data_IF_528892953822
#
_entry.id   IF_528892953822
#
_cell.length_a   1.000
_cell.length_b   1.000
_cell.length_c   1.000
_cell.angle_alpha   90.00
_cell.angle_beta   90.00
_cell.angle_gamma   90.00
#
_symmetry.space_group_name_H-M   'P 1'
#
loop_
_entity.id
_entity.type
_entity.pdbx_description
1 polymer ?
#
# COMPACT_ATOMS: atom_id res chain seq x y z
N UNK A 1 -11.58 20.13 -13.14
CA UNK A 1 -10.48 19.61 -12.49
C UNK A 1 -9.51 18.04 -12.74
N UNK A 2 -8.68 18.12 -13.04
CA UNK A 2 -8.09 16.17 -13.37
C UNK A 2 -9.10 15.35 -12.59
N UNK A 3 -9.08 15.53 -11.51
CA UNK A 3 -10.09 14.21 -10.94
C UNK A 3 -11.56 14.49 -10.72
N UNK A 4 -11.59 15.13 -11.62
CA UNK A 4 -13.57 14.84 -11.97
C UNK A 4 -13.36 14.50 -12.72
N UNK A 5 -12.95 14.14 -13.75
CA UNK A 5 -12.92 13.61 -15.17
C UNK A 5 -12.18 12.24 -15.63
N UNK A 6 -11.56 11.60 -14.33
CA UNK A 6 -11.66 10.94 -14.12
C UNK A 6 -12.95 9.24 -14.16
N UNK A 7 -12.97 7.91 -14.14
CA UNK A 7 -13.74 7.23 -13.93
C UNK A 7 -13.31 6.31 -12.88
N UNK A 8 -13.68 6.13 -11.80
CA UNK A 8 -15.47 6.68 -10.94
C UNK A 8 -14.56 8.49 -10.72
N UNK A 9 -15.67 9.39 -10.83
CA UNK A 9 -14.96 10.52 -10.91
C UNK A 9 -15.29 11.03 -9.30
N UNK A 10 -13.52 11.69 -9.36
CA UNK A 10 -13.34 12.36 -7.96
C UNK A 10 -13.99 13.14 -7.47
N UNK A 11 -14.64 13.40 -6.86
CA UNK A 11 -15.48 14.96 -6.45
C UNK A 11 -14.99 15.48 -4.65
N UNK A 12 -14.53 16.82 -4.93
CA UNK A 12 -13.48 17.71 -3.96
C UNK A 12 -14.75 18.31 -3.50
N UNK A 13 -15.24 18.04 -1.95
CA UNK A 13 -15.99 19.56 -1.51
C UNK A 13 -15.35 20.02 -0.50
N UNK A 14 -15.89 21.18 -0.26
CA UNK A 14 -14.84 22.03 0.93
C UNK A 14 -16.49 22.26 1.60
N UNK A 15 -16.19 22.47 2.88
CA UNK A 15 -17.19 22.28 4.18
C UNK A 15 -16.71 23.14 5.36
N UNK A 16 -17.43 24.17 5.34
CA UNK A 16 -16.64 24.78 6.81
C UNK A 16 -17.24 24.43 8.07
N UNK A 17 -16.61 23.87 8.48
CA UNK A 17 -16.91 22.91 9.77
C UNK A 17 -16.83 23.98 11.66
N UNK A 18 -16.34 25.21 10.89
CA UNK A 18 -16.83 26.27 11.84
C UNK A 18 -18.04 26.51 12.06
N UNK A 19 -18.87 26.82 10.87
CA UNK A 19 -20.46 26.55 10.88
C UNK A 19 -21.19 25.84 11.31
N UNK A 20 -22.00 26.41 12.47
CA UNK A 20 -23.13 25.58 13.68
C UNK A 20 -24.26 24.73 12.23
N UNK A 21 -24.22 25.37 11.31
CA UNK A 21 -25.30 24.40 10.15
C UNK A 21 -24.62 23.15 9.63
N UNK A 22 -23.23 23.03 9.83
CA UNK A 22 -22.55 21.94 9.29
C UNK A 22 -21.93 21.00 10.65
N UNK A 23 -22.23 21.17 12.11
CA UNK A 23 -21.99 20.61 13.12
C UNK A 23 -22.61 18.77 12.89
N UNK A 24 -23.32 18.61 12.60
CA UNK A 24 -23.78 17.05 12.41
C UNK A 24 -23.16 16.22 11.48
N UNK A 25 -22.37 17.34 10.30
CA UNK A 25 -21.87 16.55 9.36
C UNK A 25 -20.27 16.48 9.78
N UNK A 26 -19.63 17.24 10.63
CA UNK A 26 -18.47 17.48 11.46
C UNK A 26 -18.31 16.40 12.57
N UNK A 27 -19.50 16.00 12.88
CA UNK A 27 -19.59 14.85 14.27
C UNK A 27 -19.62 13.71 13.60
N UNK A 28 -20.73 13.28 12.51
CA UNK A 28 -20.88 12.46 11.68
C UNK A 28 -19.30 11.58 11.55
N UNK A 29 -18.56 12.52 10.37
CA UNK A 29 -16.80 12.11 10.15
C UNK A 29 -16.29 12.43 10.91
N UNK A 30 -16.55 12.36 12.10
CA UNK A 30 -15.16 12.80 13.55
C UNK A 30 -14.34 13.54 12.85
N UNK A 31 -14.86 14.85 12.74
CA UNK A 31 -13.36 16.07 12.37
C UNK A 31 -13.20 17.08 13.57
N UNK A 32 -12.07 16.77 14.20
CA UNK A 32 -12.12 17.70 15.76
C UNK A 32 -11.16 18.54 15.56
N UNK A 33 -10.53 18.29 15.03
CA UNK A 33 -8.87 19.27 14.36
C UNK A 33 -9.18 20.09 12.74
N UNK A 34 -8.49 20.71 12.58
CA UNK A 34 -8.20 21.26 11.43
C UNK A 34 -6.92 22.07 11.43
N UNK A 35 -7.02 22.24 9.65
CA UNK A 35 -7.52 21.43 8.67
C UNK A 35 -7.60 20.02 8.72
N UNK A 36 -8.55 18.99 7.99
CA UNK A 36 -8.96 17.89 8.13
C UNK A 36 -9.00 17.54 6.52
N UNK A 37 -8.80 16.47 5.99
CA UNK A 37 -9.15 15.96 4.94
C UNK A 37 -9.67 14.53 4.93
N UNK A 38 -10.78 14.13 4.43
CA UNK A 38 -11.64 12.93 4.85
C UNK A 38 -11.45 12.44 3.24
N UNK A 39 -11.84 11.12 3.00
CA UNK A 39 -12.30 10.44 1.88
C UNK A 39 -13.33 9.71 2.00
N UNK A 40 -14.17 9.91 1.66
CA UNK A 40 -15.81 9.72 1.29
C UNK A 40 -15.76 8.26 0.39
N UNK A 41 -16.21 6.84 0.44
CA UNK A 41 -16.49 6.34 -0.69
C UNK A 41 -17.47 5.74 -0.03
N UNK A 42 -18.52 4.56 -1.30
CA UNK A 42 -19.79 4.20 -0.86
C UNK A 42 -20.89 4.53 -0.25
N UNK A 43 -21.18 5.76 -0.93
CA UNK A 43 -22.00 6.76 -0.19
C UNK A 43 -22.04 7.37 1.30
N UNK A 44 -20.68 7.40 1.96
CA UNK A 44 -20.51 7.54 3.25
C UNK A 44 -20.36 6.19 4.43
N UNK A 45 -20.54 5.03 3.94
CA UNK A 45 -20.23 4.02 4.39
C UNK A 45 -18.74 3.72 4.85
N UNK A 46 -17.59 4.05 3.90
CA UNK A 46 -16.34 3.77 4.04
C UNK A 46 -16.26 5.07 4.47
N UNK A 47 -15.32 6.08 5.57
CA UNK A 47 -15.01 6.96 5.54
C UNK A 47 -13.27 6.65 6.00
N UNK A 48 -12.23 7.49 5.55
CA UNK A 48 -10.47 7.40 5.80
C UNK A 48 -9.91 8.71 5.92
N UNK A 49 -9.25 8.89 6.83
CA UNK A 49 -7.90 9.88 6.98
C UNK A 49 -7.08 9.94 5.62
N UNK A 50 -7.41 11.52 4.59
CA UNK A 50 -6.44 11.40 4.07
C UNK A 50 -4.77 11.48 4.72
N UNK A 51 -4.11 10.18 4.49
CA UNK A 51 -2.53 10.53 4.50
C UNK A 51 -1.54 10.55 3.65
N UNK A 52 -2.02 11.42 2.57
CA UNK A 52 -1.02 11.58 1.54
C UNK A 52 -0.65 13.22 1.13
N UNK A 53 0.44 13.38 0.70
CA UNK A 53 0.76 14.83 0.65
C UNK A 53 0.10 16.04 0.29
N UNK A 54 0.37 17.13 0.89
CA UNK A 54 -0.61 18.34 0.80
C UNK A 54 -0.73 19.68 -0.03
N UNK A 55 0.92 18.91 -1.12
CA UNK A 55 0.31 19.56 -2.11
C UNK A 55 -0.20 19.33 -3.56
N UNK A 56 -0.47 19.78 -4.41
CA UNK A 56 -1.20 20.01 -5.63
C UNK A 56 -1.66 18.60 -6.42
N UNK A 57 -0.06 18.45 -6.84
CA UNK A 57 0.16 16.96 -7.43
C UNK A 57 0.54 16.02 -6.85
N UNK A 58 0.38 15.45 -5.53
CA UNK A 58 0.63 14.36 -4.19
C UNK A 58 -0.85 14.59 -4.22
N UNK A 59 -1.66 15.18 -3.90
CA UNK A 59 -3.22 15.28 -3.59
C UNK A 59 -3.50 14.88 -4.73
N UNK A 60 -3.67 14.87 -6.14
CA UNK A 60 -4.20 13.76 -7.30
C UNK A 60 -3.74 13.25 -7.20
N UNK A 61 -2.31 12.50 -7.18
CA UNK A 61 -1.43 10.73 -7.58
C UNK A 61 -2.12 10.10 -6.04
N UNK A 62 -2.59 10.98 -5.08
CA UNK A 62 -3.04 10.10 -4.04
C UNK A 62 -4.47 9.47 -3.91
N UNK A 63 -5.52 10.39 -4.60
CA UNK A 63 -6.64 10.41 -4.46
C UNK A 63 -6.76 9.42 -5.93
N UNK A 64 -6.11 9.38 -6.99
CA UNK A 64 -6.19 8.51 -7.99
C UNK A 64 -5.64 7.10 -7.67
N UNK A 65 -4.89 6.73 -6.82
CA UNK A 65 -4.27 5.24 -6.18
C UNK A 65 -5.61 4.89 -5.41
N UNK A 66 -6.10 6.12 -5.03
CA UNK A 66 -7.73 6.00 -3.43
C UNK A 66 -8.91 5.52 -4.68
N UNK A 67 -9.04 6.29 -6.07
CA UNK A 67 -10.10 5.65 -6.80
C UNK A 67 -9.83 4.86 -8.02
N UNK A 68 -8.86 4.37 -8.18
CA UNK A 68 -8.25 2.91 -9.01
C UNK A 68 -8.68 1.77 -8.35
N UNK A 69 -8.80 0.63 -8.89
CA UNK A 69 -8.37 -0.82 -8.54
C UNK A 69 -7.71 -0.63 -7.27
N UNK A 70 -7.85 -1.58 -6.22
CA UNK A 70 -6.57 -1.78 -4.83
C UNK A 70 -5.16 -2.45 -5.95
N UNK A 71 -5.27 -3.12 -6.96
CA UNK A 71 -3.90 -3.71 -7.67
C UNK A 71 -4.92 -3.64 -8.83
N UNK A 72 -3.44 -3.18 -9.50
CA UNK A 72 -3.40 -2.77 -11.37
C UNK A 72 -2.59 -3.88 -11.80
N UNK A 73 -3.57 -4.57 -13.01
CA UNK A 73 -2.76 -5.72 -13.88
C UNK A 73 -1.02 -5.10 -14.53
N UNK A 74 -0.28 -5.92 -14.75
CA UNK A 74 1.02 -5.15 -15.36
C UNK A 74 1.20 -6.98 -16.19
N UNK A 75 1.18 -6.20 -17.71
CA UNK A 75 0.77 -6.75 -18.97
C UNK A 75 2.50 -6.78 -19.39
N UNK A 76 3.92 -5.94 -19.08
CA UNK A 76 4.61 -5.79 -19.92
C UNK A 76 5.85 -6.03 -18.81
N UNK A 77 6.50 -6.03 -19.06
CA UNK A 77 8.41 -6.11 -18.17
C UNK A 77 8.28 -4.44 -18.19
N UNK A 78 8.21 -3.72 -18.81
CA UNK A 78 8.50 -2.08 -18.94
C UNK A 78 7.65 -1.65 -17.96
N UNK A 79 6.23 -2.28 -17.32
CA UNK A 79 5.11 -1.28 -16.87
C UNK A 79 5.69 -1.93 -15.09
N UNK A 80 5.97 -3.12 -15.25
CA UNK A 80 6.65 -4.46 -14.05
C UNK A 80 8.31 -3.80 -13.72
N UNK A 81 8.71 -3.19 -14.37
CA UNK A 81 9.78 -2.08 -14.01
C UNK A 81 10.25 -0.53 -14.06
N UNK A 82 8.59 -0.16 -13.98
CA UNK A 82 8.48 0.93 -13.79
C UNK A 82 7.59 1.41 -12.73
N UNK A 83 6.45 0.35 -12.17
CA UNK A 83 5.48 0.14 -11.11
C UNK A 83 6.28 -0.39 -9.75
N UNK A 84 7.30 -1.87 -10.12
CA UNK A 84 8.34 -2.37 -9.05
C UNK A 84 9.49 -1.42 -9.41
N UNK A 85 9.67 -0.66 -7.95
CA UNK A 85 10.81 0.07 -8.32
C UNK A 85 11.34 0.20 -6.60
N UNK A 86 13.10 0.59 -6.62
CA UNK A 86 13.59 0.47 -5.16
C UNK A 86 13.14 1.38 -4.25
N UNK A 87 12.14 2.09 -4.25
CA UNK A 87 12.00 2.71 -3.09
C UNK A 87 10.70 2.32 -1.65
N UNK A 88 9.98 1.21 -2.04
CA UNK A 88 9.13 0.84 -1.64
C UNK A 88 9.04 -1.16 -1.64
N UNK A 89 8.18 -1.51 -0.68
CA UNK A 89 7.61 -2.78 -0.61
C UNK A 89 5.94 -2.71 -1.48
N UNK A 90 6.47 -3.85 -2.70
CA UNK A 90 5.67 -3.77 -3.39
C UNK A 90 4.79 -5.26 -3.77
N UNK A 91 4.05 -5.39 -3.37
CA UNK A 91 3.27 -7.08 -3.41
C UNK A 91 2.56 -7.10 -4.71
N UNK A 92 3.31 -8.22 -5.51
CA UNK A 92 2.68 -8.84 -6.45
C UNK A 92 1.90 -10.17 -6.83
N UNK A 93 0.36 -10.66 -6.96
CA UNK A 93 0.08 -11.52 -7.13
C UNK A 93 -0.31 -11.94 -8.68
N UNK A 94 0.69 -13.05 -8.65
CA UNK A 94 0.53 -13.91 -10.15
C UNK A 94 -0.45 -14.92 -10.35
N UNK A 95 -1.45 -14.79 -10.95
CA UNK A 95 -2.47 -15.48 -11.00
C UNK A 95 -2.54 -15.92 -12.49
N UNK A 96 -3.14 -17.50 -12.74
CA UNK A 96 -3.70 -17.85 -13.70
C UNK A 96 -4.86 -17.35 -14.64
N UNK A 97 -6.06 -16.91 -13.79
CA UNK A 97 -7.07 -16.28 -14.08
C UNK A 97 -7.37 -14.83 -12.81
N UNK A 98 -8.11 -14.20 -13.27
CA UNK A 98 -8.30 -13.11 -12.13
C UNK A 98 -9.94 -13.74 -11.58
N UNK A 99 -9.91 -14.47 -11.13
CA UNK A 99 -11.17 -15.14 -10.49
C UNK A 99 -10.61 -15.99 -9.38
N UNK A 100 -11.83 -16.40 -9.02
CA UNK A 100 -11.98 -17.21 -7.68
C UNK A 100 -11.09 -16.71 -6.50
N UNK A 101 -11.20 -17.60 -5.33
CA UNK A 101 -11.24 -17.16 -3.94
C UNK A 101 -9.69 -16.59 -3.46
N UNK A 102 -8.63 -16.86 -4.41
CA UNK A 102 -7.10 -16.85 -3.85
C UNK A 102 -6.91 -15.42 -4.66
N UNK A 103 -7.56 -14.84 -5.95
CA UNK A 103 -7.77 -13.44 -6.42
C UNK A 103 -8.60 -12.93 -5.65
N UNK A 104 -10.37 -12.88 -5.15
CA UNK A 104 -10.85 -12.41 -4.35
C UNK A 104 -9.91 -12.12 -2.74
N UNK A 105 -9.50 -12.97 -1.95
CA UNK A 105 -8.24 -12.50 -1.26
C UNK A 105 -7.99 -11.46 -0.88
N UNK A 106 -6.91 -11.98 -1.86
CA UNK A 106 -5.76 -10.78 -2.49
C UNK A 106 -6.30 -9.40 -2.94
N UNK A 107 -7.16 -9.04 -3.25
CA UNK A 107 -7.81 -8.33 -3.94
C UNK A 107 -8.36 -7.22 -2.17
N UNK A 108 -8.98 -8.16 -1.49
CA UNK A 108 -9.39 -8.13 -0.75
C UNK A 108 -8.71 -7.24 0.70
N UNK A 109 -7.37 -8.37 0.48
CA UNK A 109 -6.21 -7.16 1.61
C UNK A 109 -5.75 -6.20 0.54
N UNK A 110 -5.77 -6.15 -0.69
CA UNK A 110 -4.95 -5.10 -1.34
C UNK A 110 -5.92 -3.31 -0.91
N UNK A 111 -7.13 -3.97 -0.57
CA UNK A 111 -8.27 -2.94 -0.68
C UNK A 111 -7.90 -2.53 0.66
N UNK A 112 -7.49 -3.33 1.75
CA UNK A 112 -7.66 -2.99 3.37
C UNK A 112 -6.34 -1.84 3.33
N UNK A 113 -5.13 -2.12 2.77
CA UNK A 113 -3.74 -1.79 3.01
C UNK A 113 -3.31 -1.36 1.81
N UNK A 114 -3.85 -0.63 0.78
CA UNK A 114 -3.37 0.17 -0.28
C UNK A 114 -3.18 1.62 -0.10
N UNK A 115 -3.06 2.15 1.16
CA UNK A 115 -2.73 3.11 2.17
C UNK A 115 -1.24 2.95 2.17
N UNK A 116 -0.52 1.81 2.23
CA UNK A 116 0.61 1.57 2.80
C UNK A 116 1.68 0.90 2.06
N UNK A 117 0.92 -0.31 1.19
CA UNK A 117 1.45 -0.79 0.54
C UNK A 117 1.08 -0.85 -0.80
N UNK A 118 1.83 -0.57 -2.17
CA UNK A 118 0.99 -0.43 -3.33
C UNK A 118 1.35 -2.29 -4.11
N UNK A 119 -0.36 -1.96 -4.35
CA UNK A 119 -0.18 -4.21 -5.24
C UNK A 119 -0.36 -3.75 -6.17
N UNK A 120 -0.08 -5.08 -6.92
CA UNK A 120 -0.23 -5.42 -8.43
C UNK A 120 -0.60 -6.78 -8.43
N UNK A 121 -0.64 -7.21 -9.82
CA UNK A 121 -1.24 -8.50 -10.50
C UNK A 121 -0.94 -8.60 -11.81
N UNK A 122 -0.69 -9.61 -12.16
CA UNK A 122 -0.12 -10.25 -13.47
C UNK A 122 -0.87 -12.16 -13.74
N UNK A 123 -0.75 -12.41 -15.19
CA UNK A 123 -1.08 -13.81 -15.62
C UNK A 123 0.22 -14.06 -15.69
N UNK A 124 1.30 -13.17 -16.15
CA UNK A 124 2.77 -13.68 -16.51
C UNK A 124 3.82 -13.39 -15.87
N UNK A 125 4.47 -14.07 -14.64
CA UNK A 125 5.12 -13.99 -13.73
C UNK A 125 6.70 -13.74 -14.75
N UNK A 126 6.89 -14.10 -15.74
CA UNK A 126 8.00 -14.47 -16.87
C UNK A 126 8.38 -12.34 -16.85
N UNK A 127 7.44 -11.24 -16.71
CA UNK A 127 7.66 -10.39 -17.04
C UNK A 127 8.32 -9.70 -15.90
N UNK A 128 7.98 -9.90 -14.60
CA UNK A 128 8.29 -8.93 -13.47
C UNK A 128 9.90 -9.13 -12.98
N UNK A 129 10.68 -8.20 -12.53
CA UNK A 129 11.97 -8.37 -12.48
C UNK A 129 12.45 -9.38 -11.87
N UNK A 130 13.26 -9.85 -12.12
CA UNK A 130 14.21 -11.37 -11.45
C UNK A 130 13.34 -12.40 -11.56
N UNK A 131 11.87 -12.38 -13.14
CA UNK A 131 11.46 -13.15 -13.83
C UNK A 131 11.63 -14.51 -13.43
N UNK A 132 11.00 -15.40 -13.17
CA UNK A 132 11.25 -17.39 -13.22
C UNK A 132 10.25 -17.81 -14.40
N UNK A 133 10.83 -18.23 -15.34
CA UNK A 133 9.87 -18.96 -16.66
C UNK A 133 8.99 -20.04 -15.72
N UNK A 134 9.78 -20.47 -14.64
CA UNK A 134 9.13 -21.86 -13.85
C UNK A 134 7.95 -21.81 -12.95
N UNK A 135 7.43 -20.49 -12.62
CA UNK A 135 6.58 -19.99 -11.71
C UNK A 135 4.83 -20.00 -12.50
N UNK A 136 3.77 -21.36 -12.83
CA UNK A 136 2.62 -21.20 -13.23
C UNK A 136 1.74 -20.76 -12.27
N UNK A 137 2.10 -20.32 -10.98
CA UNK A 137 0.85 -19.00 -9.93
C UNK A 137 -0.19 -20.34 -9.90
N UNK A 138 -0.81 -20.31 -8.57
CA UNK A 138 -1.03 -18.84 -8.10
C UNK A 138 -0.21 -18.53 -7.33
N UNK A 139 0.67 -17.38 -7.34
CA UNK A 139 1.78 -16.81 -6.38
C UNK A 139 1.88 -15.26 -5.75
N UNK A 140 2.26 -14.83 -4.88
CA UNK A 140 2.16 -14.01 -4.26
C UNK A 140 3.70 -13.50 -4.22
N UNK A 141 4.28 -12.63 -5.01
CA UNK A 141 5.56 -12.04 -4.46
C UNK A 141 5.34 -10.72 -3.98
N UNK A 142 6.31 -10.43 -3.28
CA UNK A 142 6.46 -9.40 -2.53
C UNK A 142 8.21 -9.03 -3.14
N UNK A 143 7.92 -7.82 -3.31
CA UNK A 143 9.40 -6.96 -3.77
C UNK A 143 9.83 -6.22 -2.48
N UNK A 144 11.04 -6.19 -2.56
CA UNK A 144 11.66 -5.26 -1.23
C UNK A 144 13.58 -4.16 -2.04
N UNK A 145 13.52 -3.81 -1.43
CA UNK A 145 14.93 -3.21 -1.84
C UNK A 145 15.81 -3.24 -0.83
N UNK A 146 15.88 -4.22 0.57
CA UNK A 146 16.75 -4.42 1.40
C UNK A 146 16.62 -6.16 1.58
N UNK A 147 17.66 -6.65 2.14
CA UNK A 147 17.40 -8.06 2.15
C UNK A 147 17.57 -8.93 1.17
N UNK A 148 17.15 -9.84 0.71
CA UNK A 148 16.29 -10.92 -0.55
C UNK A 148 15.26 -9.84 -1.33
N UNK A 149 15.41 -9.83 -2.30
CA UNK A 149 14.80 -8.51 -3.36
C UNK A 149 13.48 -8.90 -3.14
N UNK A 150 12.95 -10.27 -3.21
CA UNK A 150 12.06 -10.66 -3.32
C UNK A 150 12.20 -11.97 -2.39
N UNK A 151 10.23 -12.08 -2.06
CA UNK A 151 9.97 -12.93 -0.88
C UNK A 151 9.10 -13.53 -1.85
N UNK A 152 8.71 -14.84 -1.84
CA UNK A 152 7.34 -15.76 -2.70
C UNK A 152 6.86 -16.20 -1.34
N UNK A 153 5.11 -16.24 -1.40
CA UNK A 153 4.51 -16.93 -0.82
C UNK A 153 3.08 -17.74 -1.51
N UNK A 154 3.04 -18.96 -1.40
CA UNK A 154 1.69 -19.57 -1.94
C UNK A 154 0.46 -19.54 -0.71
N UNK A 155 0.40 -18.93 0.10
CA UNK A 155 -0.75 -18.56 1.15
C UNK A 155 -1.42 -17.88 0.97
N UNK A 156 -2.84 -17.77 0.83
CA UNK A 156 -3.91 -16.51 -0.13
C UNK A 156 -4.69 -16.40 1.22
N UNK A 157 -4.95 -16.89 2.35
CA UNK A 157 -5.37 -16.56 3.35
C UNK A 157 -5.66 -14.83 3.50
N UNK A 158 -6.19 -14.46 4.14
CA UNK A 158 -6.54 -12.98 4.50
C UNK A 158 -5.73 -12.64 5.61
N UNK A 159 -5.19 -13.33 6.11
CA UNK A 159 -4.38 -13.10 7.83
C UNK A 159 -3.23 -13.85 7.51
N UNK A 160 -3.07 -14.27 6.64
CA UNK A 160 -1.59 -15.49 5.97
C UNK A 160 -1.24 -14.23 4.62
N UNK A 161 -1.41 -12.98 4.41
CA UNK A 161 -1.20 -12.19 3.45
C UNK A 161 -0.87 -11.04 3.70
N UNK A 162 -1.59 -10.89 5.04
CA UNK A 162 -1.49 -9.71 5.94
C UNK A 162 -0.03 -10.07 6.62
N UNK A 163 0.27 -10.75 7.22
CA UNK A 163 1.19 -11.24 8.50
C UNK A 163 2.58 -11.46 7.22
N UNK A 164 2.20 -11.84 6.08
CA UNK A 164 3.34 -12.03 4.74
C UNK A 164 4.17 -10.72 4.61
N UNK A 165 2.96 -9.72 4.29
CA UNK A 165 3.34 -8.30 3.97
C UNK A 165 4.06 -7.77 5.50
N UNK A 166 3.61 -8.28 6.32
CA UNK A 166 4.24 -7.48 8.33
C UNK A 166 5.32 -8.23 8.33
N UNK A 167 5.63 -9.49 7.48
CA UNK A 167 6.94 -10.13 8.13
C UNK A 167 7.70 -9.49 7.16
N UNK A 168 7.68 -10.01 5.78
CA UNK A 168 8.51 -10.16 4.65
C UNK A 168 9.18 -8.49 4.44
N UNK A 169 8.15 -7.25 4.53
CA UNK A 169 7.63 -5.80 4.56
C UNK A 169 8.87 -5.61 5.11
N UNK A 170 9.78 -5.75 5.92
CA UNK A 170 10.34 -5.00 7.34
C UNK A 170 11.70 -5.50 6.96
N UNK A 171 12.91 -4.80 6.98
CA UNK A 171 14.61 -4.93 6.55
C UNK A 171 14.57 -5.78 7.77
N UNK A 172 15.74 -6.84 8.13
CA UNK A 172 16.01 -8.01 9.36
C UNK A 172 17.03 -7.21 10.00
N UNK A 173 17.55 -6.12 8.99
CA UNK A 173 18.62 -5.22 10.12
C UNK A 173 18.33 -4.11 9.29
N UNK A 174 18.58 -3.03 10.91
CA UNK A 174 18.09 -1.70 10.76
C UNK A 174 19.21 -0.98 11.22
N UNK A 175 19.77 0.27 10.81
CA UNK A 175 21.12 0.83 10.89
C UNK A 175 20.55 1.97 12.20
N UNK A 176 20.75 2.05 13.56
CA UNK A 176 19.98 2.82 14.28
C UNK A 176 20.61 4.05 14.12
N UNK A 177 20.43 5.19 13.01
CA UNK A 177 20.99 6.52 12.90
C UNK A 177 19.92 7.23 13.31
N UNK A 178 19.92 8.85 12.67
CA UNK A 178 18.97 9.89 12.38
C UNK A 178 18.89 10.09 11.19
N UNK A 179 18.29 8.77 9.98
CA UNK A 179 18.15 8.80 8.90
C UNK A 179 16.68 8.64 9.15
N UNK A 180 15.82 9.50 8.79
CA UNK A 180 14.01 9.35 8.56
C UNK A 180 13.55 8.31 7.74
N UNK A 181 14.44 7.82 7.08
CA UNK A 181 13.76 6.67 6.20
C UNK A 181 14.20 5.30 7.34
N UNK A 182 15.03 5.43 8.27
CA UNK A 182 15.18 4.19 9.40
C UNK A 182 14.34 4.46 10.00
N UNK A 183 13.62 5.45 10.77
CA UNK A 183 12.75 5.95 11.96
C UNK A 183 11.35 4.37 12.05
N UNK A 184 10.93 5.38 10.87
CA UNK A 184 9.68 3.69 10.32
C UNK A 184 10.12 2.46 11.10
N UNK A 185 11.46 1.72 10.77
CA UNK A 185 11.95 0.68 10.97
C UNK A 185 11.92 0.47 12.06
N UNK A 186 13.19 1.75 12.72
CA UNK A 186 13.17 1.39 13.95
C UNK A 186 11.65 1.09 15.09
N UNK A 187 11.00 2.40 14.97
CA UNK A 187 9.51 2.29 15.47
C UNK A 187 9.15 0.43 15.72
N UNK A 188 8.50 0.11 14.37
CA UNK A 188 8.58 -0.71 14.62
C UNK A 188 9.25 -2.36 14.96
N UNK A 189 9.78 -2.14 14.82
CA UNK A 189 11.03 -2.77 15.52
C UNK A 189 10.99 -2.57 17.47
N UNK A 190 10.75 -1.95 17.92
CA UNK A 190 10.44 -1.65 18.76
C UNK A 190 8.74 -1.65 19.13
N UNK A 191 7.64 -1.66 18.67
CA UNK A 191 6.52 -2.07 18.59
C UNK A 191 5.96 -3.68 18.16
N UNK A 192 7.20 -4.02 17.64
CA UNK A 192 6.95 -5.71 17.27
C UNK A 192 7.43 -6.61 18.64
N UNK A 193 6.20 -7.54 19.35
CA UNK A 193 6.94 -8.06 20.14
C UNK A 193 7.14 -9.88 19.64
N UNK A 194 8.52 -9.93 19.23
CA UNK A 194 9.50 -10.63 18.72
C UNK A 194 10.66 -10.55 19.05
N UNK A 195 11.67 -11.75 19.34
CA UNK A 195 12.85 -12.00 19.61
C UNK A 195 13.81 -10.67 19.44
N UNK A 196 14.55 -9.74 19.85
CA UNK A 196 15.12 -8.58 19.42
C UNK A 196 16.78 -8.81 19.78
N UNK A 197 17.75 -8.46 19.01
CA UNK A 197 19.38 -8.50 19.18
C UNK A 197 19.43 -6.90 18.78
N UNK A 198 20.47 -6.34 19.44
CA UNK A 198 20.63 -5.00 18.95
C UNK A 198 22.66 -5.08 19.11
N UNK A 199 23.47 -5.09 17.52
CA UNK A 199 25.01 -5.26 17.75
C UNK A 199 25.48 -4.02 17.50
N UNK A 200 26.39 -3.33 18.22
CA UNK A 200 26.97 -2.15 18.18
C UNK A 200 28.98 -2.52 17.58
N UNK A 201 28.73 -1.82 16.14
CA UNK A 201 30.05 -1.94 15.82
C UNK A 201 30.47 -0.53 15.39
N UNK A 202 31.99 -0.34 16.14
CA UNK A 202 32.61 0.59 16.60
C UNK A 202 33.62 0.15 15.12
N UNK A 203 33.26 1.68 14.28
CA UNK A 203 34.30 1.70 12.90
C UNK A 203 35.05 2.34 13.62
N UNK A 204 36.25 2.30 13.05
CA UNK A 204 37.92 2.31 13.56
C UNK A 204 38.35 4.05 12.38
#
# INVERSE_FOLDING_TARGET
SMLRKRDPPVVLAKVDAYDESNKELKDKYKVHGYPAIKIIRKGGSDVSAYGGPRDAEGIVEYLTRQVGPASLEIRSAVDASRSIGDKGVVLVGVFPEFAGIQYENFMAVANKMRTDYDFFHTSDASILPRGDLTVKGPLLRLFKPFDELFVDSQDFDDDAIKKFIEVSGFPTVVTFDADPTNHKFIERYYSTPSAKGNAFLALQ
#
